data_IF_545787978469
#
_entry.id   IF_545787978469
#
_cell.length_a   1.000
_cell.length_b   1.000
_cell.length_c   1.000
_cell.angle_alpha   90.00
_cell.angle_beta   90.00
_cell.angle_gamma   90.00
#
_symmetry.space_group_name_H-M   'P 1'
#
loop_
_entity.id
_entity.type
_entity.pdbx_description
1 polymer ?
#
# COMPACT_ATOMS: atom_id res chain seq x y z
N UNK A 1 -0.89 -24.13 11.19
CA UNK A 1 -1.35 -23.00 10.27
C UNK A 1 -2.93 -24.73 9.89
N UNK A 2 -4.38 -24.13 10.03
CA UNK A 2 -5.45 -24.69 9.12
C UNK A 2 -4.79 -24.63 7.52
N UNK A 3 -5.13 -25.89 6.75
CA UNK A 3 -4.90 -25.88 5.32
C UNK A 3 -6.22 -24.38 4.56
N UNK A 4 -6.71 -24.04 5.25
CA UNK A 4 -7.79 -23.03 4.96
C UNK A 4 -7.09 -21.62 5.54
N UNK A 5 -6.33 -21.42 6.50
CA UNK A 5 -5.90 -20.34 6.82
C UNK A 5 -4.48 -20.32 5.58
N UNK A 6 -3.93 -21.06 5.90
CA UNK A 6 -2.94 -20.98 4.58
C UNK A 6 -3.24 -20.33 3.29
N UNK A 7 -4.24 -21.00 2.70
CA UNK A 7 -4.76 -20.54 1.37
C UNK A 7 -5.26 -19.47 1.52
N UNK A 8 -5.84 -18.78 2.22
CA UNK A 8 -6.42 -17.42 2.59
C UNK A 8 -5.37 -16.38 2.50
N UNK A 9 -3.69 -17.07 3.36
CA UNK A 9 -2.72 -16.27 3.51
C UNK A 9 -2.21 -15.65 2.15
N UNK A 10 -2.50 -17.30 1.73
CA UNK A 10 -1.40 -17.20 0.36
C UNK A 10 -2.38 -16.22 -0.88
N UNK A 11 -4.03 -16.31 -0.74
CA UNK A 11 -4.49 -15.26 -1.71
C UNK A 11 -4.19 -13.63 -1.76
N UNK A 12 -4.31 -13.73 -0.21
CA UNK A 12 -3.79 -11.87 0.31
C UNK A 12 -3.16 -11.56 -0.28
N UNK A 13 -1.69 -12.61 0.17
CA UNK A 13 -0.67 -12.13 -0.43
C UNK A 13 -0.19 -11.67 -1.67
N UNK A 14 -0.85 -12.87 -2.76
CA UNK A 14 -0.61 -12.52 -3.98
C UNK A 14 -1.48 -11.44 -4.50
N UNK A 15 -2.81 -10.97 -3.59
CA UNK A 15 -3.75 -9.98 -3.84
C UNK A 15 -3.02 -8.59 -3.57
N UNK A 16 -2.36 -8.63 -3.02
CA UNK A 16 -0.80 -7.18 -2.52
C UNK A 16 -0.10 -7.42 -3.21
N UNK A 17 0.65 -8.71 -3.65
CA UNK A 17 2.41 -9.04 -4.37
C UNK A 17 1.80 -8.18 -5.97
N UNK A 18 0.14 -8.48 -6.23
CA UNK A 18 0.05 -8.08 -7.60
C UNK A 18 -0.16 -6.42 -7.48
N UNK A 19 -1.37 -6.60 -6.54
CA UNK A 19 -2.46 -4.97 -6.73
C UNK A 19 -1.61 -3.92 -6.19
N UNK A 20 -0.43 -4.03 -5.28
CA UNK A 20 0.31 -2.98 -5.16
C UNK A 20 1.52 -3.46 -5.66
N UNK A 21 2.27 -4.20 -5.30
CA UNK A 21 3.52 -4.63 -5.81
C UNK A 21 3.87 -4.43 -7.00
N UNK A 22 3.72 -5.16 -7.81
CA UNK A 22 3.31 -5.08 -9.01
C UNK A 22 3.37 -4.04 -9.98
N UNK A 23 1.69 -3.87 -9.58
CA UNK A 23 0.92 -2.94 -10.36
C UNK A 23 1.03 -1.93 -10.48
N UNK A 24 1.86 -0.87 -9.18
CA UNK A 24 2.51 -0.09 -8.76
C UNK A 24 4.04 0.26 -9.33
N UNK A 25 4.62 -0.13 -8.15
CA UNK A 25 6.24 -0.25 -7.95
C UNK A 25 6.86 -0.59 -9.15
N UNK A 26 6.36 -1.33 -10.10
CA UNK A 26 7.29 -2.21 -11.49
C UNK A 26 7.29 -0.80 -11.80
N UNK A 27 6.05 0.04 -12.33
CA UNK A 27 6.63 1.51 -13.05
C UNK A 27 7.67 2.33 -12.69
N UNK A 28 7.61 2.58 -11.39
CA UNK A 28 9.15 3.17 -10.44
C UNK A 28 9.86 2.36 -10.68
N UNK A 29 10.31 0.61 -10.84
CA UNK A 29 11.65 0.34 -10.95
C UNK A 29 12.10 0.35 -12.92
N UNK A 30 11.10 0.53 -13.37
CA UNK A 30 11.35 0.45 -14.97
C UNK A 30 10.88 1.89 -15.43
N UNK A 31 11.03 2.66 -14.91
CA UNK A 31 11.24 4.25 -15.46
C UNK A 31 12.12 4.73 -16.10
N UNK A 32 13.57 4.77 -15.16
CA UNK A 32 14.62 5.36 -15.69
C UNK A 32 14.92 4.68 -17.84
N UNK A 33 14.64 2.96 -17.88
CA UNK A 33 14.93 2.33 -19.08
C UNK A 33 13.72 2.76 -19.75
N UNK A 34 12.52 2.76 -19.25
CA UNK A 34 11.51 3.19 -20.35
C UNK A 34 11.19 4.36 -20.74
N UNK A 35 11.89 5.49 -20.28
CA UNK A 35 11.60 6.69 -20.50
C UNK A 35 12.97 6.47 -21.46
N UNK A 36 14.15 6.06 -21.42
CA UNK A 36 15.32 6.50 -22.55
C UNK A 36 14.84 5.46 -23.91
N UNK A 37 13.93 4.66 -23.74
CA UNK A 37 13.59 3.61 -24.58
C UNK A 37 12.55 3.97 -25.35
N UNK A 38 11.76 4.36 -24.88
CA UNK A 38 10.00 4.75 -25.36
C UNK A 38 10.78 7.02 -26.13
N UNK A 39 11.94 7.26 -25.55
CA UNK A 39 11.92 8.85 -25.70
C UNK A 39 10.83 9.57 -25.23
N UNK A 40 10.91 9.22 -24.12
CA UNK A 40 9.59 10.07 -23.25
C UNK A 40 9.77 11.46 -22.47
N UNK A 41 9.67 12.48 -22.37
CA UNK A 41 9.92 13.82 -21.71
C UNK A 41 9.98 13.16 -19.96
N UNK A 42 10.67 13.84 -19.45
CA UNK A 42 10.60 13.49 -17.95
C UNK A 42 9.25 13.87 -17.60
N UNK A 43 8.42 14.79 -18.08
CA UNK A 43 7.45 15.44 -17.37
C UNK A 43 6.13 14.25 -17.46
N UNK A 44 6.08 13.83 -19.18
CA UNK A 44 5.22 12.57 -19.35
C UNK A 44 5.51 11.56 -18.51
N UNK A 45 6.95 10.83 -18.27
CA UNK A 45 6.76 10.24 -17.37
C UNK A 45 6.03 10.04 -15.79
N UNK A 46 6.55 11.34 -15.61
CA UNK A 46 6.27 11.68 -14.06
C UNK A 46 4.28 11.66 -13.67
N UNK A 47 4.18 11.94 -15.13
CA UNK A 47 2.60 12.24 -15.42
C UNK A 47 1.87 10.52 -15.09
N UNK A 48 2.47 9.49 -15.58
CA UNK A 48 2.26 8.27 -15.66
C UNK A 48 2.02 7.44 -14.24
N UNK A 49 3.28 8.08 -13.47
CA UNK A 49 2.89 7.72 -12.27
C UNK A 49 1.68 8.45 -10.92
N UNK A 50 1.31 9.38 -11.71
CA UNK A 50 0.26 10.41 -11.06
C UNK A 50 -1.03 9.78 -11.78
N UNK A 51 -0.94 9.24 -12.48
CA UNK A 51 -1.95 8.50 -13.39
C UNK A 51 -2.42 6.89 -12.96
N UNK A 52 -1.79 6.77 -12.64
CA UNK A 52 -1.43 5.26 -11.62
C UNK A 52 -2.19 5.47 -10.16
N UNK A 53 -1.63 6.75 -9.59
CA UNK A 53 -2.35 7.19 -8.18
C UNK A 53 -3.69 7.66 -8.49
N UNK A 54 -4.23 8.07 -9.48
CA UNK A 54 -5.58 8.81 -9.83
C UNK A 54 -6.47 7.58 -9.79
N UNK A 55 -5.92 5.99 -10.71
CA UNK A 55 -6.64 5.27 -10.86
C UNK A 55 -6.99 4.59 -9.98
N UNK A 56 -5.94 4.62 -8.50
CA UNK A 56 -5.91 3.87 -7.49
C UNK A 56 -7.13 4.64 -6.52
N UNK A 57 -6.77 5.94 -6.68
CA UNK A 57 -8.10 6.91 -5.73
C UNK A 57 -9.54 6.31 -6.34
N UNK A 58 -9.33 5.96 -7.76
CA UNK A 58 -10.68 5.85 -8.23
C UNK A 58 -11.17 4.13 -8.10
N UNK A 59 -10.24 3.33 -8.37
CA UNK A 59 -10.72 2.00 -7.74
C UNK A 59 -10.83 1.92 -6.56
N UNK A 60 -10.28 2.47 -5.41
CA UNK A 60 -10.49 2.67 -3.85
C UNK A 60 -12.22 3.17 -3.84
N UNK A 61 -12.17 4.32 -3.93
CA UNK A 61 -13.76 4.68 -4.04
C UNK A 61 -14.80 3.73 -4.66
N UNK A 62 -14.43 3.03 -5.82
CA UNK A 62 -15.71 2.00 -6.39
C UNK A 62 -15.25 1.37 -5.49
N UNK A 63 -14.72 0.21 -5.09
CA UNK A 63 -14.54 -0.52 -3.80
C UNK A 63 -15.20 -0.32 -2.65
N UNK A 64 -15.54 1.12 -2.45
CA UNK A 64 -16.45 1.44 -1.19
C UNK A 64 -17.68 1.14 -1.41
N UNK A 65 -18.09 1.35 -2.79
CA UNK A 65 -19.68 1.41 -2.93
C UNK A 65 -20.22 -0.18 -3.23
N UNK A 66 -19.19 -1.12 -3.61
CA UNK A 66 -19.51 -2.43 -3.83
C UNK A 66 -19.80 -2.89 -3.12
N UNK A 67 -20.91 -3.83 -3.19
CA UNK A 67 -21.35 -4.85 -1.61
C UNK A 67 -20.63 -5.73 -1.46
N UNK A 68 -20.62 -6.01 0.18
CA UNK A 68 -19.73 -6.62 0.67
C UNK A 68 -20.21 -8.42 1.25
N UNK A 69 -20.70 -9.18 -0.45
CA UNK A 69 -21.08 -10.35 -0.70
C UNK A 69 -20.07 -11.16 -1.40
N UNK A 70 -20.59 -12.05 -2.35
CA UNK A 70 -19.87 -12.76 -3.24
C UNK A 70 -19.65 -12.41 -4.37
N UNK A 71 -19.89 -10.99 -4.89
CA UNK A 71 -19.73 -10.38 -6.37
C UNK A 71 -18.33 -9.77 -5.75
N UNK A 72 -17.60 -9.66 -4.60
CA UNK A 72 -16.14 -8.84 -4.90
C UNK A 72 -15.36 -9.95 -4.95
N UNK A 73 -15.73 -11.29 -5.27
CA UNK A 73 -14.41 -12.23 -5.95
C UNK A 73 -14.71 -12.43 -7.73
N UNK A 74 -15.74 -12.22 -8.49
CA UNK A 74 -15.70 -11.56 -9.56
C UNK A 74 -15.02 -9.63 -10.01
N UNK A 75 -15.11 -8.83 -8.76
CA UNK A 75 -14.54 -7.75 -8.59
C UNK A 75 -12.86 -8.15 -8.87
N UNK A 76 -12.14 -8.51 -7.63
CA UNK A 76 -10.60 -9.10 -7.68
C UNK A 76 -10.49 -9.87 -9.00
N UNK A 77 -10.89 -10.98 -9.30
CA UNK A 77 -10.54 -10.98 -11.03
C UNK A 77 -10.67 -10.16 -12.25
N UNK A 78 -11.69 -9.67 -12.00
CA UNK A 78 -11.73 -9.18 -13.02
C UNK A 78 -10.08 -7.63 -12.91
N UNK A 79 -9.95 -6.91 -12.02
CA UNK A 79 -9.31 -6.31 -11.33
C UNK A 79 -7.86 -6.93 -11.42
N UNK A 80 -7.49 -8.08 -11.11
CA UNK A 80 -6.08 -8.75 -11.53
C UNK A 80 -6.09 -8.73 -13.06
N UNK A 81 -7.32 -9.57 -13.84
CA UNK A 81 -6.66 -9.42 -15.21
C UNK A 81 -6.39 -8.38 -16.29
N UNK A 82 -7.32 -7.00 -15.46
CA UNK A 82 -6.90 -5.22 -16.17
C UNK A 82 -5.77 -5.10 -16.02
N UNK A 83 -5.65 -5.20 -14.29
CA UNK A 83 -4.05 -4.63 -14.41
C UNK A 83 -2.76 -5.69 -14.77
N UNK A 84 -2.86 -7.03 -15.41
CA UNK A 84 -1.95 -7.52 -15.83
C UNK A 84 -1.97 -7.25 -17.38
N UNK A 85 -3.52 -6.92 -18.11
CA UNK A 85 -3.44 -6.47 -19.43
C UNK A 85 -2.78 -5.05 -19.20
N UNK A 86 -2.90 -4.40 -18.59
CA UNK A 86 -2.18 -2.52 -18.49
C UNK A 86 -0.32 -3.07 -18.27
N UNK A 87 0.05 -4.22 -17.80
CA UNK A 87 1.40 -4.27 -17.72
C UNK A 87 2.14 -4.71 -19.20
N UNK A 88 1.37 -5.64 -19.80
CA UNK A 88 1.26 -6.20 -21.77
C UNK A 88 1.08 -4.52 -22.46
N UNK A 89 0.34 -4.10 -22.40
CA UNK A 89 -0.11 -2.61 -22.89
C UNK A 89 1.12 -1.55 -22.89
N UNK A 90 2.13 -1.88 -21.45
CA UNK A 90 3.07 -1.00 -21.20
C UNK A 90 4.64 -1.21 -21.80
N UNK A 91 4.59 -2.68 -22.50
CA UNK A 91 5.59 -3.60 -22.99
C UNK A 91 6.22 -2.85 -23.85
N UNK A 92 4.86 -2.49 -25.19
CA UNK A 92 5.32 -1.73 -26.15
C UNK A 92 5.46 -0.01 -26.27
N UNK A 93 6.53 0.09 -27.56
CA UNK A 93 6.21 1.91 -27.60
C UNK A 93 5.86 2.18 -28.91
N UNK A 94 5.43 2.94 -29.41
CA UNK A 94 4.73 4.10 -30.37
C UNK A 94 3.47 4.00 -30.12
N UNK A 95 2.97 4.05 -29.19
CA UNK A 95 1.70 4.60 -29.14
C UNK A 95 1.18 5.57 -28.42
N UNK A 96 0.41 6.41 -28.47
CA UNK A 96 -0.11 7.91 -27.87
C UNK A 96 -0.30 7.65 -26.65
N UNK A 97 0.22 9.43 -25.89
CA UNK A 97 0.63 9.91 -24.52
C UNK A 97 -1.04 9.14 -23.91
N UNK A 98 -1.92 9.26 -24.43
CA UNK A 98 -3.53 8.62 -23.76
C UNK A 98 -3.35 7.49 -23.94
N UNK A 99 -3.02 5.99 -24.66
CA UNK A 99 -2.57 5.05 -24.19
C UNK A 99 -2.05 4.72 -23.07
N UNK A 100 -0.97 5.35 -22.76
CA UNK A 100 -0.08 5.36 -21.90
C UNK A 100 -1.03 5.86 -20.47
N UNK A 101 -1.59 6.54 -20.39
CA UNK A 101 -2.16 7.22 -19.57
C UNK A 101 -3.45 6.45 -19.25
N UNK A 102 -3.76 5.69 -20.06
CA UNK A 102 -5.20 4.73 -19.69
C UNK A 102 -4.63 3.81 -19.39
N UNK A 103 -3.68 2.87 -19.17
CA UNK A 103 -3.78 1.74 -19.20
C UNK A 103 -3.25 1.89 -17.58
N UNK A 104 -2.36 3.06 -17.23
CA UNK A 104 -1.54 3.68 -16.19
C UNK A 104 -2.85 3.48 -14.94
N UNK A 105 -4.05 4.34 -15.71
CA UNK A 105 -5.00 4.62 -14.76
C UNK A 105 -6.35 2.88 -14.30
N UNK A 106 -5.96 2.79 -15.46
CA UNK A 106 -6.22 0.79 -15.23
C UNK A 106 -5.71 0.09 -13.93
N UNK A 107 -4.48 -0.10 -14.07
CA UNK A 107 -3.49 -0.69 -13.28
C UNK A 107 -3.93 -0.15 -12.13
N UNK A 108 -3.74 1.01 -11.87
CA UNK A 108 -4.28 1.88 -10.30
C UNK A 108 -5.56 1.36 -10.07
N UNK A 109 -6.29 1.55 -10.88
CA UNK A 109 -7.94 1.08 -10.68
C UNK A 109 -8.35 -0.48 -9.77
N UNK A 110 -7.15 -1.39 -10.52
CA UNK A 110 -7.14 -2.92 -10.35
C UNK A 110 -6.74 -2.46 -8.90
N UNK A 111 -5.23 -1.62 -8.84
CA UNK A 111 -4.32 -1.68 -7.21
C UNK A 111 -5.95 -1.67 -5.81
N UNK A 112 -6.30 -0.59 -6.56
CA UNK A 112 -7.51 0.25 -5.52
C UNK A 112 -8.80 -0.98 -5.20
N UNK A 113 -9.27 -1.65 -6.15
CA UNK A 113 -10.19 -2.54 -5.72
C UNK A 113 -9.00 -3.71 -4.99
N UNK A 114 -8.23 -4.14 -5.22
CA UNK A 114 -7.76 -5.36 -4.46
C UNK A 114 -7.37 -5.05 -3.10
N UNK A 115 -6.84 -3.87 -3.01
CA UNK A 115 -6.58 -3.41 -1.98
C UNK A 115 -7.41 -3.35 -0.63
N UNK A 116 -8.87 -2.81 -1.16
CA UNK A 116 -9.94 -3.25 -0.04
C UNK A 116 -10.88 -4.53 -0.45
N UNK A 117 -10.52 -4.93 -1.49
CA UNK A 117 -12.02 -6.31 -1.54
C UNK A 117 -10.88 -7.72 -1.00
N UNK A 118 -9.64 -7.64 -1.52
CA UNK A 118 -9.14 -8.63 -0.60
C UNK A 118 -9.11 -9.00 0.63
N UNK A 119 -8.86 -8.37 1.80
CA UNK A 119 -8.35 -8.16 2.81
C UNK A 119 -10.24 -8.34 3.46
N UNK A 120 -11.06 -7.49 2.48
CA UNK A 120 -12.50 -7.95 2.78
C UNK A 120 -12.76 -9.08 3.08
N UNK A 121 -12.72 -9.89 1.79
CA UNK A 121 -12.83 -11.30 1.14
C UNK A 121 -12.11 -12.29 3.17
N UNK A 122 -10.97 -11.92 3.25
CA UNK A 122 -9.92 -12.73 4.39
C UNK A 122 -11.42 -12.58 5.67
N UNK A 123 -11.55 -11.28 5.81
CA UNK A 123 -12.20 -10.41 7.09
C UNK A 123 -13.10 -11.34 7.47
N UNK A 124 -14.08 -12.27 6.44
CA UNK A 124 -15.26 -12.56 6.24
C UNK A 124 -15.07 -14.50 5.90
N UNK A 125 -13.86 -14.74 5.65
CA UNK A 125 -13.89 -16.22 5.92
C UNK A 125 -12.79 -16.76 7.20
N UNK A 126 -12.48 -15.80 8.09
CA UNK A 126 -11.46 -16.20 8.77
C UNK A 126 -11.99 -15.83 10.41
N UNK A 127 -11.35 -16.68 11.09
CA UNK A 127 -11.48 -16.73 12.51
C UNK A 127 -10.82 -15.67 13.23
N UNK A 128 -11.43 -14.93 14.47
CA UNK A 128 -10.63 -13.82 15.02
C UNK A 128 -9.27 -14.38 15.33
N UNK A 129 -9.11 -15.54 15.76
CA UNK A 129 -7.68 -15.92 16.40
C UNK A 129 -6.24 -15.70 15.25
N UNK A 130 -7.21 -16.50 13.80
CA UNK A 130 -5.91 -16.42 12.96
C UNK A 130 -5.81 -15.19 12.09
N UNK A 131 -6.58 -14.08 12.02
CA UNK A 131 -6.83 -12.87 11.71
C UNK A 131 -4.88 -12.28 11.65
N UNK A 132 -4.45 -11.91 12.67
CA UNK A 132 -3.07 -11.16 12.72
C UNK A 132 -2.24 -12.42 11.85
N UNK A 133 -2.25 -13.36 11.53
CA UNK A 133 -1.08 -14.14 10.84
C UNK A 133 -1.52 -14.04 9.65
N UNK A 134 -2.73 -13.96 9.45
CA UNK A 134 -3.47 -14.14 7.88
C UNK A 134 -2.66 -12.52 7.83
N UNK A 135 -3.08 -11.57 8.06
CA UNK A 135 -2.74 -10.66 7.29
C UNK A 135 -1.31 -10.10 7.45
N UNK A 136 -0.15 -10.26 8.11
CA UNK A 136 0.91 -10.31 8.26
C UNK A 136 1.14 -10.94 6.75
N UNK A 137 1.25 -12.77 6.79
CA UNK A 137 1.50 -12.85 5.31
C UNK A 137 0.75 -12.42 3.89
N UNK A 138 -0.49 -12.01 4.55
CA UNK A 138 -1.17 -11.41 3.34
C UNK A 138 -0.19 -10.02 2.87
N UNK A 139 -0.20 -9.27 3.71
CA UNK A 139 0.54 -7.46 3.40
C UNK A 139 2.14 -7.57 3.04
N UNK A 140 2.68 -8.82 3.62
CA UNK A 140 3.93 -9.13 3.09
C UNK A 140 3.63 -9.25 1.32
N UNK A 141 2.76 -9.95 0.75
CA UNK A 141 2.94 -9.61 -0.52
C UNK A 141 2.89 -8.24 -1.28
N UNK A 142 2.68 -7.45 -0.69
CA UNK A 142 2.77 -6.19 -0.91
C UNK A 142 4.51 -6.16 -1.23
N UNK A 143 5.30 -5.91 -0.51
CA UNK A 143 7.58 -6.44 -0.76
C UNK A 143 7.23 -7.55 -1.14
N UNK A 144 7.12 -8.41 -1.70
CA UNK A 144 7.27 -9.39 -2.43
C UNK A 144 7.20 -9.18 -3.52
N UNK A 145 5.81 -8.01 -3.99
CA UNK A 145 5.71 -7.75 -5.45
C UNK A 145 6.83 -6.90 -5.70
N UNK A 146 7.25 -5.77 -4.95
CA UNK A 146 7.98 -4.48 -4.92
C UNK A 146 9.44 -5.41 -5.18
N UNK A 147 9.83 -6.23 -4.30
CA UNK A 147 11.02 -6.94 -4.39
C UNK A 147 11.34 -7.84 -6.29
N UNK A 148 9.98 -8.55 -6.29
CA UNK A 148 9.75 -9.32 -7.78
C UNK A 148 9.77 -8.50 -9.07
N UNK A 149 9.46 -7.02 -8.78
CA UNK A 149 9.91 -5.75 -10.02
C UNK A 149 10.98 -5.38 -9.89
N UNK A 150 12.23 -5.86 -8.72
CA UNK A 150 13.49 -5.20 -8.71
C UNK A 150 14.54 -6.19 -9.20
N UNK A 151 14.10 -7.83 -9.12
CA UNK A 151 14.69 -8.72 -9.12
C UNK A 151 15.59 -8.47 -9.88
N UNK A 152 15.33 -8.03 -11.32
CA UNK A 152 16.24 -8.25 -12.74
C UNK A 152 16.60 -7.27 -12.99
N UNK A 153 16.56 -5.72 -12.09
CA UNK A 153 17.47 -4.61 -12.48
C UNK A 153 18.36 -4.58 -12.70
N UNK A 154 18.85 -5.51 -12.27
CA UNK A 154 20.89 -5.88 -12.32
C UNK A 154 21.14 -6.57 -13.82
N UNK A 155 19.86 -7.00 -14.23
CA UNK A 155 20.22 -7.51 -16.12
C UNK A 155 19.65 -6.23 -16.80
N UNK A 156 18.98 -5.25 -16.53
CA UNK A 156 18.09 -4.30 -17.66
C UNK A 156 18.83 -3.88 -19.09
N UNK A 157 20.31 -3.92 -18.42
CA UNK A 157 21.22 -3.68 -19.47
C UNK A 157 21.36 -4.60 -20.68
N UNK A 158 20.88 -6.01 -20.24
CA UNK A 158 21.04 -7.37 -21.03
C UNK A 158 19.86 -7.55 -21.71
N UNK A 159 18.62 -6.86 -21.09
CA UNK A 159 17.44 -7.39 -21.67
C UNK A 159 16.77 -6.04 -22.29
N UNK A 160 15.67 -6.07 -23.61
CA UNK A 160 15.25 -4.98 -23.83
C UNK A 160 13.80 -4.48 -22.94
N UNK A 161 13.87 -3.14 -23.08
CA UNK A 161 12.66 -2.87 -22.13
C UNK A 161 11.03 -3.79 -22.21
N UNK A 162 10.92 -3.91 -23.27
CA UNK A 162 9.83 -4.81 -23.69
C UNK A 162 9.67 -6.50 -22.87
N UNK A 163 10.96 -6.76 -23.07
CA UNK A 163 10.94 -8.08 -22.17
C UNK A 163 10.88 -7.82 -20.78
N UNK A 164 11.51 -6.63 -19.84
CA UNK A 164 10.87 -6.35 -18.80
C UNK A 164 9.72 -6.38 -18.25
N UNK A 165 8.84 -5.52 -19.20
CA UNK A 165 7.57 -5.24 -18.87
C UNK A 165 7.01 -6.85 -18.94
N UNK A 166 6.98 -7.12 -20.08
CA UNK A 166 6.40 -8.78 -20.35
C UNK A 166 6.92 -10.08 -19.02
N UNK A 167 8.68 -10.21 -18.68
CA UNK A 167 8.53 -10.56 -17.59
C UNK A 167 7.37 -10.50 -16.48
N UNK A 168 7.43 -9.51 -15.87
CA UNK A 168 6.05 -8.81 -14.82
C UNK A 168 4.80 -9.14 -15.08
N UNK A 169 4.41 -8.99 -16.49
CA UNK A 169 3.20 -9.25 -17.16
C UNK A 169 3.31 -11.38 -16.69
N UNK A 170 4.00 -11.64 -16.77
CA UNK A 170 4.12 -13.11 -17.06
C UNK A 170 3.98 -13.61 -15.69
N UNK A 171 4.69 -12.91 -14.49
CA UNK A 171 4.11 -13.22 -13.07
C UNK A 171 3.11 -12.63 -12.40
N UNK A 172 2.51 -11.48 -13.39
CA UNK A 172 0.91 -10.90 -12.83
C UNK A 172 -0.05 -12.20 -13.54
N UNK A 173 0.30 -12.72 -14.33
CA UNK A 173 -0.56 -13.72 -15.42
C UNK A 173 -0.78 -15.62 -14.18
N UNK A 174 0.63 -15.12 -13.88
CA UNK A 174 0.72 -16.56 -12.78
C UNK A 174 0.21 -16.31 -11.59
N UNK A 175 0.18 -15.22 -11.49
CA UNK A 175 -0.77 -14.46 -9.70
C UNK A 175 -2.04 -14.53 -10.13
N UNK A 176 -2.62 -14.08 -11.31
CA UNK A 176 -4.31 -14.07 -11.90
C UNK A 176 -4.48 -15.76 -11.66
N UNK A 177 -3.61 -16.41 -12.05
CA UNK A 177 -4.34 -17.79 -12.29
C UNK A 177 -4.29 -18.36 -10.98
N UNK A 178 -3.19 -18.58 -10.24
CA UNK A 178 -3.67 -18.49 -8.65
C UNK A 178 -4.91 -18.24 -8.18
N UNK A 179 -4.96 -16.75 -8.15
CA UNK A 179 -5.88 -16.09 -7.68
C UNK A 179 -7.37 -16.21 -7.90
N UNK A 180 -7.36 -16.71 -9.43
CA UNK A 180 -8.87 -17.17 -9.75
C UNK A 180 -9.05 -18.68 -9.32
N UNK A 181 -7.78 -19.33 -9.11
CA UNK A 181 -8.62 -21.11 -8.67
C UNK A 181 -8.55 -20.66 -6.83
N UNK A 182 -7.85 -19.89 -6.29
CA UNK A 182 -8.21 -19.88 -4.36
C UNK A 182 -9.48 -19.07 -4.26
N UNK A 183 -9.64 -17.95 -5.12
CA UNK A 183 -11.26 -17.30 -4.62
C UNK A 183 -12.24 -18.26 -4.91
N UNK A 184 -12.30 -18.60 -6.34
CA UNK A 184 -13.39 -19.85 -5.81
C UNK A 184 -13.35 -20.93 -4.79
N UNK A 185 -13.04 -21.52 -4.35
CA UNK A 185 -12.48 -22.16 -2.65
C UNK A 185 -13.23 -21.65 -1.82
N UNK A 186 -13.42 -19.72 -1.75
CA UNK A 186 -13.59 -18.68 -0.44
C UNK A 186 -14.82 -18.45 -1.15
N UNK A 187 -15.19 -18.50 -2.29
CA UNK A 187 -16.76 -17.99 -2.93
C UNK A 187 -18.19 -18.53 -1.86
N UNK A 188 -17.91 -20.07 -1.70
CA UNK A 188 -19.12 -20.15 -1.04
C UNK A 188 -19.17 -19.96 0.40
N UNK A 189 -18.56 -19.42 1.00
CA UNK A 189 -18.12 -18.85 2.47
C UNK A 189 -18.69 -17.35 2.44
N UNK A 190 -18.69 -16.80 1.33
CA UNK A 190 -18.80 -15.13 1.47
C UNK A 190 -20.38 -14.92 1.48
N UNK A 191 -20.60 -14.12 2.47
CA UNK A 191 -21.92 -13.72 3.03
C UNK A 191 -23.07 -13.82 1.10
N UNK A 192 -24.38 -14.18 1.38
CA UNK A 192 -25.05 -14.38 -0.16
C UNK A 192 -25.62 -13.05 -0.24
N UNK A 193 -25.92 -12.11 1.05
CA UNK A 193 -26.21 -10.97 1.18
C UNK A 193 -25.07 -10.09 1.87
N UNK A 194 -24.74 -8.66 1.26
CA UNK A 194 -24.10 -8.04 2.78
C UNK A 194 -25.18 -7.65 4.05
N UNK A 195 -24.19 -7.41 5.05
CA UNK A 195 -24.74 -7.17 6.43
C UNK A 195 -25.31 -5.75 6.78
N UNK A 196 -26.69 -6.20 6.81
CA UNK A 196 -27.47 -4.87 6.80
C UNK A 196 -26.84 -4.03 8.49
N UNK A 197 -26.14 -2.82 7.99
CA UNK A 197 -25.49 -1.85 8.51
C UNK A 197 -26.29 -1.22 9.50
N UNK A 198 -27.56 -1.68 10.42
CA UNK A 198 -28.10 -1.33 10.95
C UNK A 198 -28.35 -0.58 12.22
N UNK A 199 -26.30 -0.13 13.02
CA UNK A 199 -26.63 0.31 14.04
C UNK A 199 -25.59 1.54 13.92
N UNK A 200 -25.60 2.86 14.74
CA UNK A 200 -25.32 3.58 14.72
C UNK A 200 -23.70 3.41 15.31
N UNK A 201 -23.24 3.52 14.32
CA UNK A 201 -21.30 3.21 14.52
C UNK A 201 -20.85 3.97 15.21
N UNK A 202 -20.75 4.28 16.28
CA UNK A 202 -20.10 5.21 17.19
C UNK A 202 -18.67 5.40 17.15
N UNK A 203 -18.10 6.15 16.11
CA UNK A 203 -16.61 6.89 15.75
C UNK A 203 -15.99 6.96 17.02
N UNK A 204 -15.06 6.99 17.65
CA UNK A 204 -14.21 7.49 18.66
C UNK A 204 -12.93 8.17 18.07
N UNK A 205 -12.34 8.82 19.04
CA UNK A 205 -11.17 9.53 19.07
C UNK A 205 -10.08 9.28 18.42
N UNK A 206 -9.85 7.66 19.02
CA UNK A 206 -8.93 6.40 18.29
C UNK A 206 -8.91 6.31 17.02
N UNK A 207 -10.20 6.40 16.72
CA UNK A 207 -9.85 5.73 14.89
C UNK A 207 -9.49 7.47 13.84
N UNK A 208 -10.47 8.10 14.22
CA UNK A 208 -10.04 9.80 13.89
C UNK A 208 -8.49 9.59 13.97
N UNK A 209 -7.59 9.42 15.42
CA UNK A 209 -6.38 9.65 14.88
C UNK A 209 -5.76 8.66 14.20
N UNK A 210 -5.88 7.09 14.24
CA UNK A 210 -5.36 6.66 13.66
C UNK A 210 -5.26 6.78 12.29
N UNK A 211 -6.81 7.62 11.51
CA UNK A 211 -6.82 7.66 10.06
C UNK A 211 -5.87 9.09 9.92
N UNK A 212 -5.68 9.90 10.94
CA UNK A 212 -4.79 11.06 10.43
C UNK A 212 -3.42 10.39 10.63
N UNK A 213 -3.26 9.93 11.12
CA UNK A 213 -1.64 9.56 10.85
C UNK A 213 -1.81 8.26 9.82
N UNK A 214 -2.02 7.90 9.35
CA UNK A 214 -2.23 7.31 8.39
C UNK A 214 -2.17 8.28 7.09
N UNK A 215 -3.44 8.88 7.00
CA UNK A 215 -2.99 9.77 5.77
C UNK A 215 -1.94 10.90 6.08
N UNK A 216 -1.33 10.69 6.89
CA UNK A 216 0.25 11.87 7.11
C UNK A 216 1.19 11.03 6.38
N UNK A 217 1.04 9.66 6.72
CA UNK A 217 2.66 8.69 6.02
C UNK A 217 2.10 8.48 4.38
N UNK A 218 0.70 8.73 3.87
CA UNK A 218 0.34 8.86 2.83
C UNK A 218 0.92 10.32 1.86
N UNK A 219 1.56 11.02 2.52
CA UNK A 219 1.57 12.35 2.28
C UNK A 219 3.43 11.92 2.45
N UNK A 220 3.80 11.58 3.27
CA UNK A 220 5.28 11.36 3.87
C UNK A 220 5.95 10.56 2.98
N UNK A 221 5.63 9.25 2.37
CA UNK A 221 6.02 8.33 1.55
C UNK A 221 6.72 8.87 0.00
N UNK A 222 5.58 9.52 -0.18
CA UNK A 222 5.28 10.25 -1.71
C UNK A 222 6.94 10.47 -2.07
N UNK A 223 8.00 11.35 -1.13
CA UNK A 223 9.24 11.50 -1.87
C UNK A 223 9.94 10.21 -1.81
N UNK A 224 9.93 9.14 -1.21
CA UNK A 224 10.57 7.64 -1.73
C UNK A 224 9.97 7.33 -2.57
N UNK A 225 8.45 7.27 -3.03
CA UNK A 225 8.03 6.34 -4.30
C UNK A 225 7.96 6.98 -5.36
N UNK A 226 8.24 8.32 -5.27
CA UNK A 226 8.03 8.98 -6.80
C UNK A 226 9.40 10.01 -6.94
N UNK A 227 9.43 10.18 -6.00
CA UNK A 227 10.68 11.05 -6.00
C UNK A 227 12.23 10.62 -6.48
N UNK A 228 12.62 9.94 -5.36
CA UNK A 228 13.69 8.85 -5.05
C UNK A 228 14.41 8.86 -6.00
N UNK A 229 14.10 8.00 -7.47
CA UNK A 229 14.98 7.62 -8.05
C UNK A 229 15.28 9.04 -9.06
N UNK A 230 14.60 10.12 -8.96
CA UNK A 230 15.39 11.31 -9.55
C UNK A 230 16.20 12.07 -8.69
N UNK A 231 15.79 11.92 -7.80
CA UNK A 231 16.46 12.47 -6.24
C UNK A 231 18.19 11.88 -6.30
N UNK A 232 18.12 10.43 -6.81
CA UNK A 232 19.36 9.80 -6.48
C UNK A 232 20.53 9.86 -7.99
N UNK A 233 19.12 10.34 -8.92
CA UNK A 233 19.73 10.33 -10.32
C UNK A 233 20.50 12.13 -10.32
N UNK A 234 19.80 12.94 -10.15
CA UNK A 234 19.46 14.20 -10.81
C UNK A 234 20.22 15.31 -9.63
N UNK A 235 20.06 14.75 -7.99
CA UNK A 235 20.90 15.20 -6.94
C UNK A 235 21.87 14.58 -6.30
N UNK A 236 22.12 13.41 -6.37
CA UNK A 236 23.50 12.84 -5.87
C UNK A 236 24.00 12.34 -6.84
N UNK A 237 23.66 12.44 -8.84
CA UNK A 237 24.19 12.00 -9.53
C UNK A 237 25.21 10.45 -9.88
N UNK A 238 23.86 9.36 -9.10
CA UNK A 238 24.44 8.48 -9.22
C UNK A 238 24.45 7.62 -10.42
N UNK A 239 25.62 6.82 -10.62
CA UNK A 239 25.23 5.61 -12.09
C UNK A 239 23.81 4.47 -11.83
N UNK A 240 23.22 4.38 -12.71
CA UNK A 240 22.39 3.60 -13.07
C UNK A 240 22.25 2.15 -11.84
N UNK A 241 23.81 1.62 -11.42
CA UNK A 241 23.89 0.67 -10.83
C UNK A 241 23.51 1.00 -9.56
N UNK A 242 24.01 2.60 -8.82
CA UNK A 242 23.53 2.30 -7.86
C UNK A 242 22.09 2.95 -7.24
N UNK A 243 21.51 3.38 -8.26
CA UNK A 243 19.73 3.74 -8.18
C UNK A 243 19.22 2.47 -8.11
N UNK A 244 19.66 1.63 -8.71
CA UNK A 244 18.99 0.41 -8.54
C UNK A 244 19.18 -0.21 -7.63
N UNK A 245 20.31 -0.10 -7.16
CA UNK A 245 20.43 -1.18 -5.83
C UNK A 245 19.87 -0.39 -4.87
N UNK A 246 19.84 0.78 -4.65
CA UNK A 246 18.53 1.64 -3.67
C UNK A 246 17.21 0.85 -3.96
N UNK A 247 17.22 0.85 -4.98
CA UNK A 247 15.31 0.37 -5.39
C UNK A 247 15.23 -1.15 -4.94
N UNK A 248 16.33 -2.17 -4.80
CA UNK A 248 16.38 -3.36 -4.47
C UNK A 248 16.45 -3.04 -3.15
N UNK A 249 17.38 -2.19 -2.22
CA UNK A 249 17.05 -2.33 -0.86
C UNK A 249 15.49 -1.88 -0.62
N UNK A 250 15.05 -0.74 -1.28
CA UNK A 250 13.48 -0.53 -0.81
C UNK A 250 12.81 -2.04 -1.01
N UNK A 251 12.70 -2.39 -1.94
CA UNK A 251 11.90 -3.67 -2.08
C UNK A 251 12.52 -4.58 -1.08
N UNK A 252 13.57 -5.02 -0.56
CA UNK A 252 14.01 -6.00 0.65
C UNK A 252 13.06 -5.33 1.39
N UNK A 253 13.56 -4.83 1.84
CA UNK A 253 13.05 -3.58 3.44
C UNK A 253 11.19 -4.06 3.05
N UNK A 254 10.98 -3.72 2.31
CA UNK A 254 9.67 -3.81 2.15
C UNK A 254 8.63 -5.27 2.05
N UNK A 255 9.20 -6.52 1.61
CA UNK A 255 9.40 -7.71 1.84
C UNK A 255 9.56 -8.31 3.20
N UNK A 256 10.30 -7.20 4.05
CA UNK A 256 10.58 -7.34 5.59
C UNK A 256 9.06 -6.59 6.58
N UNK A 257 8.52 -5.82 5.91
CA UNK A 257 7.83 -4.71 6.60
C UNK A 257 6.52 -5.60 7.12
N UNK A 258 6.14 -6.06 6.69
CA UNK A 258 4.90 -6.83 7.27
C UNK A 258 5.23 -7.48 8.61
N UNK A 259 6.74 -7.75 8.41
CA UNK A 259 7.17 -9.16 9.50
C UNK A 259 7.57 -8.14 10.82
N UNK A 260 7.98 -6.86 10.63
CA UNK A 260 8.47 -6.09 11.74
C UNK A 260 7.45 -5.75 12.47
N UNK A 261 6.22 -5.39 12.03
CA UNK A 261 4.76 -4.84 12.16
C UNK A 261 4.60 -6.02 13.23
N UNK A 262 4.18 -7.13 12.38
CA UNK A 262 3.55 -8.55 13.37
C UNK A 262 4.55 -8.74 14.57
N UNK A 263 5.85 -9.22 14.34
CA UNK A 263 6.89 -9.04 15.73
C UNK A 263 6.48 -8.23 16.77
N UNK A 264 6.67 -6.76 16.34
CA UNK A 264 6.57 -5.79 17.38
C UNK A 264 4.84 -5.85 17.72
N UNK A 265 3.90 -5.81 16.90
CA UNK A 265 2.36 -6.15 17.45
C UNK A 265 2.30 -7.03 18.31
N UNK A 266 2.78 -8.26 18.61
CA UNK A 266 2.71 -9.56 18.99
C UNK A 266 3.68 -9.21 20.33
N UNK A 267 4.77 -8.20 20.63
CA UNK A 267 5.51 -8.43 21.67
C UNK A 267 4.86 -7.18 22.57
N UNK A 268 4.04 -6.07 21.56
CA UNK A 268 4.02 -4.79 22.82
C UNK A 268 2.48 -4.06 22.32
N UNK A 269 1.66 -4.91 21.79
CA UNK A 269 0.56 -4.74 20.82
C UNK A 269 0.03 -3.76 20.01
N UNK A 270 -0.77 -3.67 19.15
CA UNK A 270 -0.83 -2.86 17.97
C UNK A 270 -0.46 -1.54 18.08
N UNK A 271 -0.75 -0.62 18.89
CA UNK A 271 -0.94 0.93 19.37
C UNK A 271 0.53 1.25 19.83
N UNK A 272 1.31 0.46 20.26
CA UNK A 272 2.92 0.45 20.67
C UNK A 272 3.83 0.28 19.26
N UNK A 273 3.39 -0.69 18.85
CA UNK A 273 4.32 -0.89 17.64
C UNK A 273 3.78 -0.22 16.32
N UNK A 274 2.71 0.32 16.13
CA UNK A 274 2.55 2.00 15.20
C UNK A 274 3.26 2.99 15.84
N UNK A 275 3.32 3.42 17.00
CA UNK A 275 3.68 4.24 17.81
C UNK A 275 5.56 4.33 17.34
N UNK A 276 6.06 2.85 17.70
CA UNK A 276 7.32 2.62 17.16
C UNK A 276 7.90 3.01 15.62
N UNK A 277 6.51 2.22 14.51
CA UNK A 277 7.04 2.05 12.99
C UNK A 277 6.83 3.27 12.60
N UNK A 278 6.08 4.55 12.87
CA UNK A 278 5.99 5.78 12.74
C UNK A 278 6.92 6.47 13.20
N UNK A 279 7.73 6.22 14.37
CA UNK A 279 8.87 6.93 14.84
C UNK A 279 10.47 6.49 13.91
N UNK A 280 10.32 5.13 13.63
CA UNK A 280 11.03 4.89 12.76
C UNK A 280 10.95 5.33 11.37
N UNK A 281 9.87 5.97 11.08
CA UNK A 281 9.45 6.06 9.63
C UNK A 281 9.84 7.50 9.33
N UNK A 282 9.71 8.69 10.45
CA UNK A 282 10.30 9.84 10.47
C UNK A 282 11.59 10.00 10.74
N UNK A 283 12.55 9.02 11.08
CA UNK A 283 13.75 8.70 11.23
C UNK A 283 14.38 8.65 9.87
N UNK A 284 13.96 7.49 9.22
CA UNK A 284 14.23 7.18 7.97
C UNK A 284 13.88 7.63 6.71
N UNK A 285 12.94 8.93 6.75
CA UNK A 285 12.90 9.65 5.67
C UNK A 285 13.42 10.50 6.41
N UNK A 286 14.15 11.50 7.67
CA UNK A 286 14.97 12.48 8.47
C UNK A 286 16.67 12.25 7.31
N UNK A 287 17.07 10.69 7.84
CA UNK A 287 18.34 10.65 7.08
C UNK A 287 18.53 10.58 5.75
N UNK A 288 17.81 10.67 5.34
CA UNK A 288 17.91 11.11 3.59
C UNK A 288 18.58 12.63 3.21
N UNK A 289 18.33 13.48 4.18
CA UNK A 289 18.29 14.91 4.02
C UNK A 289 19.90 15.28 4.61
N UNK A 290 20.83 14.25 5.28
CA UNK A 290 21.51 14.51 5.90
C UNK A 290 23.43 14.22 4.99
N UNK A 291 23.18 13.68 3.54
CA UNK A 291 23.69 13.95 2.52
C UNK A 291 25.54 13.18 2.66
N UNK A 292 25.24 12.75 4.14
CA UNK A 292 26.91 12.51 4.60
C UNK A 292 27.49 11.25 4.06
N UNK A 293 26.86 10.39 3.37
CA UNK A 293 27.01 9.22 3.28
C UNK A 293 26.71 8.01 2.82
N UNK A 294 27.11 7.40 1.62
CA UNK A 294 26.24 6.17 0.81
C UNK A 294 25.14 5.36 1.45
N UNK A 295 25.72 4.84 3.30
CA UNK A 295 25.28 4.19 3.82
C UNK A 295 23.87 4.92 4.96
N UNK A 296 23.61 6.00 4.77
CA UNK A 296 22.63 6.86 4.76
C UNK A 296 21.71 6.93 3.52
N UNK A 297 21.60 6.93 2.84
CA UNK A 297 20.82 6.86 1.82
C UNK A 297 20.39 4.99 1.28
N UNK A 298 20.97 4.42 1.71
CA UNK A 298 21.03 2.53 1.39
C UNK A 298 20.36 2.24 2.79
N UNK A 299 20.62 3.21 3.89
CA UNK A 299 19.40 3.19 5.34
C UNK A 299 18.30 3.37 4.92
N UNK A 300 18.06 4.96 4.32
CA UNK A 300 17.15 5.52 4.55
C UNK A 300 16.01 4.49 2.98
N UNK A 301 16.62 4.02 1.67
CA UNK A 301 15.64 3.27 0.82
C UNK A 301 15.48 1.96 1.39
N UNK A 302 16.19 1.37 2.70
CA UNK A 302 15.79 0.27 2.87
C UNK A 302 14.19 0.42 4.17
N UNK A 303 15.03 1.23 4.82
CA UNK A 303 13.77 1.45 5.88
C UNK A 303 12.52 2.26 5.47
N UNK A 304 12.84 3.20 5.01
CA UNK A 304 11.24 3.67 4.07
C UNK A 304 10.53 2.49 3.39
N UNK A 305 11.06 1.42 2.66
CA UNK A 305 11.17 0.51 2.21
C UNK A 305 10.20 -0.40 3.07
N UNK A 306 11.03 -0.65 4.50
CA UNK A 306 9.98 -1.31 5.57
C UNK A 306 9.00 -1.07 6.17
N UNK A 307 8.77 0.07 6.35
CA UNK A 307 8.16 0.57 7.47
C UNK A 307 6.60 1.27 6.41
N UNK A 308 6.85 1.59 5.15
CA UNK A 308 5.20 1.85 4.49
C UNK A 308 4.15 0.81 4.68
N UNK A 309 4.84 -0.62 4.24
CA UNK A 309 3.99 -1.79 4.34
C UNK A 309 3.65 -1.77 5.61
N UNK A 310 4.62 -1.86 6.41
CA UNK A 310 4.66 -1.99 7.81
C UNK A 310 3.54 -1.77 8.83
N UNK A 311 2.96 -0.47 8.29
CA UNK A 311 2.01 0.79 9.21
C UNK A 311 0.79 0.49 8.53
N UNK A 312 0.80 -0.15 6.79
CA UNK A 312 -0.06 -0.06 6.27
C UNK A 312 -0.85 -1.35 6.66
N UNK A 313 -0.15 -2.45 6.56
CA UNK A 313 -0.75 -3.72 7.23
C UNK A 313 -1.24 -3.71 8.66
N UNK A 314 -0.69 -2.68 9.43
CA UNK A 314 -0.68 -2.67 11.00
C UNK A 314 -2.27 -1.66 11.53
N UNK A 315 -2.66 -1.09 10.22
CA UNK A 315 -3.03 -0.08 10.37
C UNK A 315 -4.29 -0.95 10.19
N UNK A 316 -4.42 -1.01 8.67
CA UNK A 316 -5.58 -2.41 8.34
C UNK A 316 -6.13 -3.21 9.71
N UNK A 317 -5.25 -4.37 10.17
CA UNK A 317 -5.33 -5.76 11.34
C UNK A 317 -5.92 -4.69 12.29
N UNK A 318 -5.81 -3.25 13.02
CA UNK A 318 -5.94 -2.32 13.79
C UNK A 318 -7.77 -2.50 13.60
N UNK A 319 -7.91 -1.66 12.45
CA UNK A 319 -9.19 -1.31 11.67
C UNK A 319 -9.98 -2.59 12.56
N UNK A 320 -9.46 -3.87 11.93
CA UNK A 320 -10.32 -4.94 11.58
C UNK A 320 -10.39 -5.77 13.28
N UNK A 321 -9.75 -5.48 13.99
CA UNK A 321 -9.63 -5.72 15.37
C UNK A 321 -10.58 -5.03 16.20
N UNK A 322 -10.90 -3.54 16.10
CA UNK A 322 -11.43 -2.59 16.96
C UNK A 322 -13.05 -2.90 16.12
N UNK A 323 -13.36 -2.79 14.80
CA UNK A 323 -14.35 -2.69 14.58
C UNK A 323 -15.34 -4.04 13.78
N UNK A 324 -14.11 -4.74 13.38
CA UNK A 324 -15.03 -6.42 13.31
C UNK A 324 -16.04 -5.83 11.56
N UNK A 325 -17.67 -6.09 12.02
CA UNK A 325 -18.49 -6.25 11.13
C UNK A 325 -18.24 -4.88 10.11
N UNK A 326 -17.62 -3.63 10.62
CA UNK A 326 -17.63 -2.24 9.99
C UNK A 326 -16.30 -2.60 9.15
N UNK A 327 -15.29 -3.05 9.42
CA UNK A 327 -14.15 -3.51 8.81
C UNK A 327 -13.69 -2.59 7.47
N UNK A 328 -14.58 -3.39 6.56
CA UNK A 328 -14.67 -2.95 4.97
C UNK A 328 -14.73 -1.17 4.89
N UNK A 329 -16.00 -1.18 5.48
CA UNK A 329 -16.57 0.19 5.28
C UNK A 329 -15.73 1.23 6.07
N UNK A 330 -14.68 1.02 7.24
CA UNK A 330 -13.79 1.41 7.78
C UNK A 330 -12.47 1.88 7.06
N UNK A 331 -11.81 0.70 6.37
CA UNK A 331 -10.69 0.56 5.86
C UNK A 331 -11.03 1.23 4.27
N UNK A 332 -12.34 1.03 3.90
CA UNK A 332 -11.95 1.90 2.58
C UNK A 332 -12.35 3.12 2.67
N UNK A 333 -12.95 3.69 4.09
CA UNK A 333 -12.37 5.22 4.33
C UNK A 333 -11.08 5.63 4.66
N UNK A 334 -10.19 4.49 5.16
CA UNK A 334 -8.89 5.00 5.67
C UNK A 334 -8.03 5.13 3.97
N UNK A 335 -8.55 3.73 3.09
CA UNK A 335 -7.70 3.34 2.45
C UNK A 335 -7.93 4.99 1.13
N UNK A 336 -9.26 5.60 1.45
CA UNK A 336 -9.40 6.83 0.08
C UNK A 336 -8.90 7.59 1.04
N UNK A 337 -8.66 8.06 1.84
CA UNK A 337 -8.02 8.95 2.66
C UNK A 337 -6.34 8.93 1.90
N UNK A 338 -6.09 7.46 2.28
CA UNK A 338 -5.01 6.98 2.14
C UNK A 338 -4.26 7.65 0.28
N UNK A 339 -5.47 7.67 -0.53
CA UNK A 339 -5.49 7.44 -1.77
C UNK A 339 -5.55 8.80 -2.51
N UNK A 340 -6.36 9.71 -1.91
CA UNK A 340 -6.09 11.10 -1.80
C UNK A 340 -5.23 12.02 -1.03
N UNK A 341 -4.72 11.62 -0.39
CA UNK A 341 -3.59 12.15 0.56
C UNK A 341 -2.29 12.26 -0.41
N UNK A 342 -1.86 10.96 -0.75
CA UNK A 342 -0.93 10.70 -2.23
C UNK A 342 -1.48 11.11 -3.15
N UNK A 343 -2.35 11.29 -3.63
CA UNK A 343 -2.16 12.00 -4.86
C UNK A 343 -1.86 13.40 -5.04
N UNK A 344 -2.52 14.23 -3.95
CA UNK A 344 -2.09 15.37 -3.37
C UNK A 344 -0.77 15.90 -3.13
N UNK A 345 -0.57 14.94 -2.59
CA UNK A 345 1.50 15.05 -2.12
C UNK A 345 1.85 14.89 -3.38
N UNK A 346 2.00 13.60 -4.36
CA UNK A 346 2.40 13.95 -5.68
C UNK A 346 2.53 14.95 -6.30
N UNK A 347 1.10 15.77 -6.57
CA UNK A 347 1.12 17.08 -7.24
C UNK A 347 1.91 17.90 -6.52
N UNK A 348 1.70 18.34 -5.19
CA UNK A 348 1.78 19.19 -4.47
C UNK A 348 3.63 18.72 -4.44
N UNK A 349 4.44 17.97 -4.15
CA UNK A 349 5.40 17.97 -4.49
C UNK A 349 6.42 18.42 -6.03
N UNK A 350 5.43 18.16 -7.11
CA UNK A 350 5.56 18.22 -8.30
C UNK A 350 5.26 19.62 -8.75
N UNK A 351 4.83 20.92 -8.12
CA UNK A 351 4.73 22.38 -8.15
C UNK A 351 5.42 22.64 -7.42
N UNK A 352 6.22 22.56 -5.93
CA UNK A 352 7.00 22.48 -4.92
C UNK A 352 8.40 22.68 -5.71
N UNK A 353 8.48 21.29 -6.58
CA UNK A 353 9.75 21.70 -7.70
C UNK A 353 9.99 22.27 -9.02
N UNK A 354 8.74 22.84 -9.20
CA UNK A 354 8.58 23.83 -10.43
C UNK A 354 8.75 25.17 -9.53
N UNK A 355 8.36 25.51 -8.35
CA UNK A 355 8.84 26.62 -7.51
C UNK A 355 10.02 26.39 -7.38
N UNK A 356 11.25 25.69 -7.23
CA UNK A 356 12.48 25.59 -7.14
C UNK A 356 12.94 25.05 -5.30
N UNK A 357 11.96 24.49 -4.73
CA UNK A 357 12.03 23.94 -3.72
C UNK A 357 13.24 22.13 -4.26
N UNK A 358 14.03 22.27 -2.76
CA UNK A 358 14.81 21.46 -3.14
C UNK A 358 14.36 20.00 -2.78
N UNK A 359 14.85 18.32 -3.03
CA UNK A 359 14.47 17.39 -2.75
C UNK A 359 14.83 17.40 -1.01
N UNK A 360 15.59 18.08 -0.44
CA UNK A 360 15.74 18.00 0.49
C UNK A 360 14.51 18.84 1.61
N UNK A 361 14.40 19.72 1.09
CA UNK A 361 13.28 20.53 1.97
C UNK A 361 12.14 19.51 1.88
N UNK A 362 11.82 19.51 0.21
CA UNK A 362 10.61 18.10 0.03
C UNK A 362 10.13 17.23 0.89
N UNK A 363 11.82 16.44 1.52
CA UNK A 363 11.80 15.19 2.44
C UNK A 363 11.70 16.17 3.54
N UNK A 364 11.83 17.09 4.31
CA UNK A 364 12.03 17.54 5.37
C UNK A 364 10.46 17.89 5.23
N UNK A 365 9.91 18.54 4.62
CA UNK A 365 8.14 18.85 4.51
C UNK A 365 7.90 17.25 5.24
N UNK A 366 7.61 16.28 4.66
CA UNK A 366 6.90 15.19 4.66
C UNK A 366 7.90 14.25 6.26
N UNK A 367 8.84 14.27 6.80
CA UNK A 367 9.27 13.99 7.92
C UNK A 367 8.09 15.35 8.98
N UNK A 368 7.91 16.37 8.81
CA UNK A 368 7.52 17.32 10.10
C UNK A 368 5.91 16.73 9.75
N UNK A 369 5.60 16.73 8.39
CA UNK A 369 3.69 15.84 8.24
C UNK A 369 3.50 14.83 9.27
N UNK A 370 4.70 13.52 8.74
CA UNK A 370 4.62 12.26 9.85
C UNK A 370 4.60 12.63 11.02
N UNK A 371 5.42 13.43 11.16
CA UNK A 371 5.82 13.75 12.87
C UNK A 371 4.75 14.37 13.37
N UNK A 372 4.06 15.14 12.68
CA UNK A 372 2.68 15.99 13.49
C UNK A 372 1.49 15.09 13.92
N UNK A 373 1.29 14.27 12.63
CA UNK A 373 0.25 13.04 12.99
C UNK A 373 0.35 11.72 13.62
N UNK A 374 2.04 11.69 14.25
CA UNK A 374 2.61 10.67 15.10
C UNK A 374 2.37 10.97 16.51
N UNK A 375 2.73 12.57 16.62
CA UNK A 375 2.96 13.17 18.01
C UNK A 375 0.97 13.13 18.88
N UNK A 376 0.50 13.16 17.51
CA UNK A 376 -1.17 13.45 17.65
C UNK A 376 -1.66 11.69 18.00
N UNK A 377 -0.87 10.80 17.58
CA UNK A 377 -1.24 9.29 17.80
C UNK A 377 -1.06 9.58 19.06
N UNK A 378 0.69 9.56 19.43
CA UNK A 378 0.39 9.20 20.92
C UNK A 378 -0.51 10.45 22.03
N UNK A 379 -0.49 11.27 21.56
CA UNK A 379 -1.30 11.70 22.44
C UNK A 379 -2.85 11.35 22.86
N UNK A 380 -3.36 10.79 21.54
CA UNK A 380 -4.75 10.35 21.77
C UNK A 380 -5.02 8.49 22.27
N UNK A 381 -3.57 7.91 22.14
CA UNK A 381 -3.40 6.78 22.72
C UNK A 381 -2.58 6.75 24.06
N UNK A 382 -2.62 7.52 24.92
CA UNK A 382 -2.64 7.80 26.07
C UNK A 382 -3.25 6.70 27.13
N UNK A 383 -2.99 6.14 27.81
CA UNK A 383 -3.49 4.93 28.86
C UNK A 383 -4.88 5.25 29.53
N UNK A 384 -5.05 6.65 29.94
CA UNK A 384 -5.55 7.56 30.23
C UNK A 384 -7.19 7.68 29.73
N UNK A 385 -6.81 8.24 28.35
CA UNK A 385 -7.82 8.20 26.98
C UNK A 385 -8.74 6.66 26.91
N UNK A 386 -7.78 5.86 27.04
CA UNK A 386 -8.57 4.83 26.33
C UNK A 386 -9.27 3.88 27.12
N UNK A 387 -9.29 4.46 28.62
CA UNK A 387 -10.10 4.23 29.58
C UNK A 387 -11.45 5.05 29.88
N UNK A 388 -10.89 6.45 29.72
CA UNK A 388 -12.50 7.00 29.19
C UNK A 388 -13.24 6.67 27.84
N UNK A 389 -12.85 6.08 27.06
CA UNK A 389 -13.57 6.11 25.73
C UNK A 389 -14.28 4.85 25.98
N UNK A 390 -13.72 3.38 26.73
CA UNK A 390 -14.21 2.21 26.93
C UNK A 390 -15.36 2.80 27.93
N UNK A 391 -15.09 3.32 29.25
CA UNK A 391 -16.51 3.83 30.14
C UNK A 391 -17.69 4.53 29.09
N UNK A 392 -17.55 5.50 28.54
CA UNK A 392 -18.41 5.74 27.56
C UNK A 392 -18.93 4.98 27.03
N UNK A 393 -18.81 3.93 26.47
CA UNK A 393 -20.15 2.63 25.71
C UNK A 393 -21.15 2.06 26.60
N UNK A 394 -22.15 2.32 27.12
CA UNK A 394 -23.18 2.00 28.24
C UNK A 394 -22.93 0.50 27.73
N UNK A 395 -22.77 -0.19 28.69
CA UNK A 395 -23.26 -1.61 28.44
C UNK A 395 -24.77 -1.55 28.32
N UNK A 396 -25.31 -1.74 27.48
CA UNK A 396 -26.72 -2.12 27.47
C UNK A 396 -27.12 -4.31 27.75
N UNK A 397 -27.00 -3.76 28.63
CA UNK A 397 -27.37 -5.20 29.49
C UNK A 397 -29.21 -5.39 29.28
N UNK A 398 -29.41 -6.13 27.87
CA UNK A 398 -30.58 -6.49 28.25
C UNK A 398 -30.21 -7.99 28.30
N UNK A 399 -30.47 -7.85 30.09
CA UNK A 399 -30.91 -8.71 30.71
C UNK A 399 -32.17 -8.65 31.31
N UNK A 400 -33.40 -9.08 30.64
CA UNK A 400 -34.71 -9.89 31.33
C UNK A 400 -35.10 -10.50 30.83
N UNK A 401 -34.78 -11.93 31.49
CA UNK A 401 -35.86 -12.72 31.03
C UNK A 401 -37.10 -12.74 31.96
N UNK A 402 -38.33 -13.74 31.41
CA UNK A 402 -39.12 -13.70 32.12
C UNK A 402 -40.52 -12.87 31.75
N UNK A 403 -41.86 -13.40 31.43
CA UNK A 403 -42.17 -15.00 30.84
C UNK A 403 -42.72 -15.23 29.84
#
# INVERSE_FOLDING_TARGET
>A
MSSNTMKLSLFLCLSMCLGIGILRFSYTALLPGTREAFGWSTDFASLLGSANLLGYLIGAFTAMRLPQDRSMSTYIQISAFAGMLSLMCCAFSGFSEVWYIAWRIISGISGGLMMILSPSVVAQCCELQDRLKINFIGFSGIGLGVLIATLFLPYLDQISIQTAWLILCGFALLICIVLSLLIQKFKPYLSAQAPAVTSHLSLNSVFYSLLTVYACSAFAYIPHSLFWIDYLSQQLGLSLFWINFNWILYGLGSALGALSAYALARKWGNFVALKILYSLYIVAIFIATLDASPLLTFSSSFFTGMLNPAVVFLTSYTILQLYGLAYKKLWSIATLCFASIQLIGGLSFSALQYFGLSYHQQFILATFVLLSGTLQLFWYTRPVRLKSEQQTQPVSAHGERTK
#
